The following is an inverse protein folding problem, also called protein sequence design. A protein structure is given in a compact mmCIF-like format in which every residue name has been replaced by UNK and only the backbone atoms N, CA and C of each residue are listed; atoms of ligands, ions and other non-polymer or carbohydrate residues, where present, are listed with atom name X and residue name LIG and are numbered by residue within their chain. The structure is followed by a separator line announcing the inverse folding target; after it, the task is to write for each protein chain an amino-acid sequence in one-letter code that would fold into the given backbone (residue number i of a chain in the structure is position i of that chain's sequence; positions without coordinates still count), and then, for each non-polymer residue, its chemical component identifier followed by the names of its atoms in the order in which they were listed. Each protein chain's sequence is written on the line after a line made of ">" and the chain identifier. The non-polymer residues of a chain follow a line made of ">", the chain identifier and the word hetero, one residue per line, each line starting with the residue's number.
data_IF_574382590961
#
_entry.id   IF_574382590961
#
_cell.length_a   1.000
_cell.length_b   1.000
_cell.length_c   1.000
_cell.angle_alpha   90.00
_cell.angle_beta   90.00
_cell.angle_gamma   90.00
#
_symmetry.space_group_name_H-M   'P 1'
#
loop_
_entity.id
_entity.type
_entity.pdbx_description
1 polymer ?
#
# COMPACT_ATOMS: atom_id res chain seq x y z
N UNK A 1 1.34 8.03 -15.30
CA UNK A 1 2.21 8.10 -15.18
C UNK A 1 2.70 6.81 -15.16
N UNK A 2 4.17 6.18 -15.99
CA UNK A 2 4.40 4.70 -15.84
C UNK A 2 5.11 4.66 -14.85
N UNK A 3 5.26 4.89 -13.71
CA UNK A 3 5.69 4.51 -12.62
C UNK A 3 4.81 4.50 -11.64
N UNK A 4 3.62 5.23 -11.30
CA UNK A 4 2.51 4.74 -10.74
C UNK A 4 1.72 3.37 -11.44
N UNK A 5 1.57 3.25 -12.51
CA UNK A 5 1.12 2.16 -12.86
C UNK A 5 2.06 1.19 -12.94
N UNK A 6 3.24 0.92 -12.74
CA UNK A 6 4.14 -0.22 -12.88
C UNK A 6 3.99 -0.49 -11.26
N UNK A 7 4.10 0.70 -9.85
CA UNK A 7 3.74 0.31 -8.96
C UNK A 7 2.73 -0.81 -8.39
N UNK A 8 1.57 0.27 -8.94
CA UNK A 8 -0.02 -0.57 -8.61
C UNK A 8 -0.08 -2.06 -9.35
N UNK A 9 0.97 -1.86 -10.31
CA UNK A 9 0.36 -3.56 -11.22
C UNK A 9 1.03 -4.77 -10.61
N UNK A 10 3.20 -4.17 -10.10
CA UNK A 10 3.49 -5.07 -9.90
C UNK A 10 3.07 -5.82 -8.32
N UNK A 11 2.14 -4.53 -7.38
CA UNK A 11 1.33 -5.05 -6.14
C UNK A 11 0.67 -5.68 -6.26
N UNK A 12 -0.55 -5.45 -7.67
CA UNK A 12 -1.76 -6.26 -7.79
C UNK A 12 -0.31 -7.95 -7.38
N UNK A 13 0.20 -7.96 -9.10
CA UNK A 13 0.60 -9.22 -9.32
C UNK A 13 1.04 -10.28 -8.00
N UNK A 14 1.92 -9.25 -6.99
CA UNK A 14 2.63 -9.92 -5.78
C UNK A 14 1.48 -10.59 -4.80
N UNK A 15 0.37 -9.49 -4.93
CA UNK A 15 -0.78 -10.32 -4.11
C UNK A 15 -1.33 -11.17 -4.29
N UNK A 16 -2.02 -11.08 -5.46
CA UNK A 16 -2.07 -12.62 -6.05
C UNK A 16 -1.46 -13.79 -5.93
N UNK A 17 0.02 -13.64 -5.91
CA UNK A 17 1.11 -14.78 -5.62
C UNK A 17 1.31 -15.32 -4.04
N UNK A 18 1.11 -14.54 -3.25
CA UNK A 18 0.89 -14.45 -2.08
C UNK A 18 0.12 -15.28 -1.14
N UNK A 19 0.88 -16.33 -0.32
CA UNK A 19 -0.68 -17.17 0.50
C UNK A 19 -1.03 -16.60 1.62
N UNK A 20 -1.74 -17.03 2.23
CA UNK A 20 -2.82 -16.80 3.90
C UNK A 20 -1.41 -16.62 4.13
N UNK A 21 -1.59 -15.64 5.03
CA UNK A 21 -0.07 -15.20 6.42
C UNK A 21 1.19 -15.02 5.81
N UNK A 22 1.49 -14.91 4.67
CA UNK A 22 2.74 -14.17 4.19
C UNK A 22 2.47 -12.81 4.18
N UNK A 23 3.79 -12.34 4.49
CA UNK A 23 4.11 -10.84 5.20
C UNK A 23 4.42 -10.56 3.89
N UNK A 24 4.59 -8.96 3.54
CA UNK A 24 4.72 -8.02 2.22
C UNK A 24 5.48 -7.38 3.36
N UNK A 25 6.43 -6.80 2.57
CA UNK A 25 7.25 -5.67 3.34
C UNK A 25 7.67 -4.88 1.71
N UNK A 26 7.43 -3.68 1.95
CA UNK A 26 7.93 -2.87 0.86
C UNK A 26 8.54 -1.60 1.54
N UNK A 27 10.13 -1.02 1.01
CA UNK A 27 10.42 0.04 1.21
C UNK A 27 10.54 1.27 0.29
N UNK A 28 10.02 2.37 0.41
CA UNK A 28 9.98 3.52 -0.38
C UNK A 28 10.80 4.72 0.16
N UNK A 29 11.94 5.65 -0.98
CA UNK A 29 12.79 6.39 -0.51
C UNK A 29 11.59 7.85 -1.39
N UNK A 30 10.65 7.66 -1.72
CA UNK A 30 9.66 9.16 -2.16
C UNK A 30 8.35 9.20 -2.08
N UNK A 31 8.37 10.25 -1.75
CA UNK A 31 6.55 10.42 -0.68
C UNK A 31 5.95 9.92 -1.81
N UNK A 32 5.91 10.10 -3.11
CA UNK A 32 4.46 10.03 -3.52
C UNK A 32 4.33 8.23 -4.03
N UNK A 33 5.67 7.46 -3.92
CA UNK A 33 5.60 6.06 -4.14
C UNK A 33 5.21 5.69 -2.14
N UNK A 34 5.55 6.12 -1.49
CA UNK A 34 4.47 6.10 -0.22
C UNK A 34 3.38 6.29 0.21
N UNK A 35 3.06 6.95 -0.58
CA UNK A 35 1.32 7.39 -0.75
C UNK A 35 0.28 6.21 -1.65
N UNK A 36 1.21 5.71 -2.65
CA UNK A 36 0.73 4.98 -3.59
C UNK A 36 0.33 3.86 -2.94
N UNK A 37 1.93 3.04 -1.90
CA UNK A 37 1.58 2.05 -1.41
C UNK A 37 0.70 2.24 -0.35
N UNK A 38 0.55 3.20 0.96
CA UNK A 38 -0.08 3.24 1.14
C UNK A 38 -1.52 3.35 1.16
N UNK A 39 -1.84 3.63 0.11
CA UNK A 39 -3.08 3.90 -0.47
C UNK A 39 -3.47 2.47 -1.20
N UNK A 40 -2.89 1.75 -1.47
CA UNK A 40 -3.15 0.78 -2.13
C UNK A 40 -3.49 -0.40 -0.72
N UNK A 41 -2.49 -0.38 0.35
CA UNK A 41 -2.43 -1.48 1.32
C UNK A 41 -3.82 -0.69 2.31
N UNK A 42 -4.14 0.41 2.57
CA UNK A 42 -5.38 0.86 2.88
C UNK A 42 -6.73 0.01 2.42
N UNK A 43 -6.45 0.33 1.31
CA UNK A 43 -7.71 -0.40 0.41
C UNK A 43 -7.92 -1.77 0.20
N UNK A 44 -6.96 -2.16 0.19
CA UNK A 44 -7.27 -4.02 0.62
C UNK A 44 -7.33 -4.56 2.25
N UNK A 45 -6.90 -3.43 2.92
CA UNK A 45 -7.26 -3.74 4.24
C UNK A 45 -8.74 -3.60 4.98
N UNK A 46 -9.47 -3.13 4.14
CA UNK A 46 -10.72 -2.92 4.47
C UNK A 46 -12.12 -3.58 3.05
N UNK A 47 -12.96 -3.31 3.23
CA UNK A 47 -14.13 -4.36 2.28
C UNK A 47 -13.92 -3.47 0.92
N UNK A 48 -13.52 -3.86 -0.04
CA UNK A 48 -13.36 -3.18 -0.62
C UNK A 48 -14.07 -3.68 -2.27
N UNK A 49 -14.00 -2.89 -3.59
CA UNK A 49 -14.59 -3.51 -4.78
C UNK A 49 -14.04 -2.50 -6.05
N UNK A 50 -14.33 -3.46 -6.98
CA UNK A 50 -13.90 -3.18 -8.14
C UNK A 50 -12.28 -2.82 -8.27
N UNK A 51 -11.91 -2.50 -9.19
CA UNK A 51 -10.34 -1.77 -9.46
C UNK A 51 -10.08 -1.09 -9.11
N UNK A 52 -8.59 -1.22 -8.29
CA UNK A 52 -8.24 0.01 -7.68
C UNK A 52 -7.48 1.27 -9.08
N UNK A 53 -8.08 1.90 -9.15
CA UNK A 53 -7.40 3.31 -9.88
C UNK A 53 -6.50 3.97 -9.50
N UNK A 54 -6.02 4.59 -10.60
CA UNK A 54 -4.61 5.66 -10.57
C UNK A 54 -5.36 6.77 -9.56
N UNK A 55 -6.44 7.22 -9.75
CA UNK A 55 -6.84 8.54 -9.47
C UNK A 55 -7.24 8.06 -7.46
N UNK A 56 -7.80 6.59 -7.50
CA UNK A 56 -7.81 6.35 -6.06
C UNK A 56 -6.35 6.11 -5.53
N UNK A 57 -5.47 5.97 -5.90
CA UNK A 57 -4.22 5.67 -5.34
C UNK A 57 -3.28 6.50 -4.97
N UNK A 58 -3.69 7.58 -5.92
CA UNK A 58 -2.55 9.02 -5.62
C UNK A 58 -3.95 10.06 -5.28
N UNK A 59 -4.91 9.92 -4.76
CA UNK A 59 -5.61 11.32 -4.44
C UNK A 59 -5.19 11.26 -2.84
N UNK A 60 -5.59 12.69 -2.47
CA UNK A 60 -5.76 12.79 -0.89
C UNK A 60 -6.58 12.19 -0.44
N UNK A 61 -6.35 11.78 1.02
CA UNK A 61 -7.48 11.08 1.80
C UNK A 61 -8.78 11.16 1.31
N UNK A 62 -9.43 12.60 1.40
CA UNK A 62 -10.67 13.35 1.50
C UNK A 62 -10.99 12.90 -0.10
N UNK A 63 -10.28 13.23 -1.15
CA UNK A 63 -10.21 13.30 -2.28
C UNK A 63 -11.37 11.96 -2.62
N UNK A 64 -10.43 10.59 -2.10
CA UNK A 64 -10.46 9.35 -2.25
C UNK A 64 -12.06 9.12 -2.00
N UNK A 65 -12.01 9.64 -0.90
CA UNK A 65 -13.69 9.45 -0.17
C UNK A 65 -14.98 9.83 -1.30
N UNK A 66 -14.58 10.70 -1.79
CA UNK A 66 -15.65 11.41 -2.84
C UNK A 66 -15.31 10.39 -4.02
N UNK A 67 -14.76 9.81 -4.69
CA UNK A 67 -14.37 9.68 -6.17
C UNK A 67 -14.84 7.31 -5.67
N UNK A 68 -15.08 7.48 -4.11
CA UNK A 68 -15.21 5.75 -4.36
C UNK A 68 -16.57 5.75 -4.70
N UNK A 69 -17.11 4.65 -5.24
CA UNK A 69 -18.59 4.27 -6.24
C UNK A 69 -19.16 3.66 -4.95
N UNK A 70 -20.26 4.22 -5.15
CA UNK A 70 -21.48 3.44 -4.08
C UNK A 70 -21.35 1.85 -4.27
N UNK A 71 -20.94 0.78 -4.51
CA UNK A 71 -20.79 -0.44 -5.02
C UNK A 71 -21.87 -1.51 -3.94
N UNK A 72 -22.27 -2.56 -4.70
CA UNK A 72 -23.38 -3.07 -3.92
C UNK A 72 -22.13 -4.29 -3.72
N UNK A 73 -21.38 -5.47 -4.30
CA UNK A 73 -20.56 -5.81 -3.89
C UNK A 73 -19.43 -5.50 -3.59
N UNK A 74 -19.40 -5.77 -2.12
CA UNK A 74 -17.87 -6.12 -1.68
C UNK A 74 -17.11 -7.26 -1.48
N UNK A 75 -15.86 -7.05 -1.79
CA UNK A 75 -14.70 -8.87 -1.35
C UNK A 75 -14.39 -8.41 0.03
N UNK A 76 -14.27 -9.05 0.73
CA UNK A 76 -13.79 -9.56 2.10
C UNK A 76 -12.15 -8.75 2.17
N UNK A 77 -11.10 -8.04 3.33
CA UNK A 77 -10.26 -7.21 2.76
C UNK A 77 -9.41 -8.44 2.80
N UNK A 78 -8.43 -8.11 2.11
CA UNK A 78 -7.04 -9.33 1.72
C UNK A 78 -5.89 -9.36 2.62
N UNK A 79 -5.53 -8.01 2.98
CA UNK A 79 -4.74 -7.50 3.80
C UNK A 79 -5.02 -7.36 5.15
N UNK A 80 -3.96 -7.47 6.17
CA UNK A 80 -3.75 -6.90 7.50
C UNK A 80 -3.09 -5.89 7.56
N UNK A 81 -3.03 -4.72 7.95
CA UNK A 81 -1.70 -3.93 8.19
C UNK A 81 -0.80 -4.60 9.55
N UNK A 82 0.42 -4.43 9.42
CA UNK A 82 1.17 -4.93 10.33
C UNK A 82 0.96 -3.84 11.36
N UNK A 83 1.85 -2.68 10.73
CA UNK A 83 1.91 -1.63 11.07
C UNK A 83 1.38 -0.31 10.73
N UNK A 84 0.64 0.50 11.45
CA UNK A 84 -0.62 1.85 11.01
C UNK A 84 0.39 3.18 10.48
N UNK A 85 1.64 3.16 10.75
CA UNK A 85 2.62 3.91 10.51
C UNK A 85 4.04 3.74 9.91
N UNK A 86 4.63 4.08 8.95
CA UNK A 86 5.50 3.35 8.21
C UNK A 86 6.63 3.51 9.29
N UNK A 87 7.16 2.23 9.12
CA UNK A 87 8.91 2.35 9.97
C UNK A 87 9.49 2.96 9.35
N UNK A 88 10.33 4.58 9.89
CA UNK A 88 11.10 5.03 9.54
C UNK A 88 12.98 4.61 10.15
N UNK A 89 13.89 5.07 9.31
CA UNK A 89 15.30 4.83 10.00
C UNK A 89 15.26 5.76 11.04
N UNK A 90 16.83 5.08 12.27
CA UNK A 90 16.79 5.94 13.71
C UNK A 90 17.48 6.75 12.83
N UNK A 91 17.71 7.77 14.09
CA UNK A 91 18.78 8.70 13.96
C UNK A 91 20.38 7.98 13.54
N UNK A 92 20.52 7.42 14.59
CA UNK A 92 21.90 6.84 14.47
C UNK A 92 22.09 5.93 12.98
N UNK A 93 20.61 5.28 12.58
CA UNK A 93 21.14 4.98 11.32
C UNK A 93 20.96 6.11 10.02
N UNK A 94 20.88 6.83 10.12
CA UNK A 94 20.62 8.31 9.21
C UNK A 94 22.10 9.01 8.94
N UNK A 95 22.77 8.83 10.52
CA UNK A 95 24.27 9.48 10.29
C UNK A 95 25.31 8.29 10.02
N UNK A 96 24.85 6.80 9.86
CA UNK A 96 25.77 6.33 8.86
C UNK A 96 25.87 6.47 7.54
N UNK A 97 23.89 5.97 7.44
CA UNK A 97 23.52 5.59 5.89
C UNK A 97 22.52 7.42 5.74
N UNK A 98 23.16 7.95 5.23
CA UNK A 98 21.85 9.38 4.98
C UNK A 98 21.06 9.28 4.07
N UNK A 99 20.90 8.13 3.03
CA UNK A 99 19.90 8.16 2.43
C UNK A 99 19.03 7.40 3.10
N UNK A 100 19.09 6.37 4.40
CA UNK A 100 18.15 5.94 4.92
C UNK A 100 16.88 6.77 5.07
N UNK A 101 17.29 8.07 5.78
CA UNK A 101 16.65 9.46 6.10
C UNK A 101 15.12 9.34 5.12
N UNK A 102 15.19 9.02 4.35
CA UNK A 102 13.80 8.88 3.33
C UNK A 102 13.44 7.75 3.05
N UNK A 103 13.78 6.52 3.68
CA UNK A 103 13.29 5.50 3.67
C UNK A 103 11.76 4.96 4.85
N UNK A 104 10.70 5.29 3.80
CA UNK A 104 9.56 4.21 4.58
C UNK A 104 9.17 2.97 4.48
N UNK A 105 9.65 1.95 6.03
CA UNK A 105 8.76 0.41 5.18
C UNK A 105 7.16 0.50 6.06
N UNK A 106 6.90 -0.53 4.88
CA UNK A 106 5.20 -0.38 5.11
C UNK A 106 5.19 -2.07 5.07
N UNK A 107 4.26 -2.73 5.85
CA UNK A 107 4.33 -4.35 6.49
C UNK A 107 3.07 -4.60 6.43
N UNK A 108 2.69 -5.74 5.79
CA UNK A 108 1.47 -5.66 5.36
C UNK A 108 1.32 -7.59 5.69
N UNK A 109 0.34 -8.35 5.86
CA UNK A 109 -0.18 -9.41 6.28
C UNK A 109 -0.87 -10.34 4.86
N UNK A 110 -0.86 -10.97 4.08
CA UNK A 110 -2.23 -11.83 3.43
C UNK A 110 -3.09 -12.05 3.86
N UNK A 111 -4.31 -11.72 3.77
CA UNK A 111 -5.61 -12.80 4.72
C UNK A 111 -6.32 -13.29 3.71
N UNK A 112 -7.12 -13.93 4.10
CA UNK A 112 -8.63 -14.43 3.36
C UNK A 112 -8.62 -14.95 1.87
N UNK A 113 -7.19 -15.60 1.28
CA UNK A 113 -7.59 -16.20 0.39
C UNK A 113 -7.84 -17.68 0.14
N UNK A 114 -8.48 -17.75 -0.75
CA UNK A 114 -9.27 -18.72 -0.67
C UNK A 114 -8.37 -19.43 -1.23
#
# INVERSE_FOLDING_TARGET
>A
NQELNNIKNTLNEVLTLLSNDAILSIVTFHSLEDRIVKNIFKYYSKEWSGEITEQLISAPRQERYRVMPVLTDYNPPILELVNKKPITASPEEVKVNPPSRSAKLRVARRINKK
#
